data_IF_966054067452
#
_entry.id   IF_966054067452
#
_cell.length_a   1.000
_cell.length_b   1.000
_cell.length_c   1.000
_cell.angle_alpha   90.00
_cell.angle_beta   90.00
_cell.angle_gamma   90.00
#
_symmetry.space_group_name_H-M   'P 1'
#
loop_
_entity.id
_entity.type
_entity.pdbx_description
1 polymer ?
#
# COMPACT_ATOMS: atom_id res chain seq x y z
N UNK A 1 21.41 -22.78 11.43
CA UNK A 1 20.75 -21.98 12.44
C UNK A 1 20.68 -20.90 11.74
N UNK A 2 19.76 -20.75 10.80
CA UNK A 2 20.01 -18.71 9.83
C UNK A 2 18.74 -18.16 11.33
N UNK A 3 19.97 -17.26 11.38
CA UNK A 3 18.82 -16.02 12.30
C UNK A 3 18.43 -14.77 11.94
N UNK A 4 17.57 -14.15 12.00
CA UNK A 4 17.28 -12.87 11.86
C UNK A 4 18.49 -12.43 11.08
N UNK A 5 18.32 -11.36 9.87
CA UNK A 5 19.01 -10.27 9.25
C UNK A 5 18.15 -8.84 10.62
N UNK A 6 19.32 -7.45 10.61
CA UNK A 6 19.16 -6.58 11.02
C UNK A 6 17.87 -6.09 10.54
N UNK A 7 16.80 -5.65 10.97
CA UNK A 7 15.37 -5.43 10.83
C UNK A 7 15.29 -3.95 11.28
N UNK A 8 14.98 -3.08 10.59
CA UNK A 8 14.49 -1.43 10.31
C UNK A 8 12.95 -1.68 11.05
N UNK A 9 12.71 -0.80 12.16
CA UNK A 9 11.34 -0.54 12.67
C UNK A 9 10.67 0.52 13.30
N UNK A 10 9.81 0.89 12.65
CA UNK A 10 9.02 2.11 12.79
C UNK A 10 7.70 2.00 13.38
N UNK A 11 7.01 2.35 14.78
CA UNK A 11 5.41 2.82 15.13
C UNK A 11 4.68 3.56 14.36
N UNK A 12 3.92 2.84 13.83
CA UNK A 12 2.96 3.46 12.55
C UNK A 12 1.57 3.83 13.64
N UNK A 13 1.58 3.25 14.60
CA UNK A 13 0.86 3.92 15.73
C UNK A 13 0.91 5.76 15.82
N UNK A 14 2.15 6.31 15.63
CA UNK A 14 2.15 7.24 15.92
C UNK A 14 1.94 8.13 14.55
N UNK A 15 1.35 7.67 13.46
CA UNK A 15 0.89 8.26 12.38
C UNK A 15 -0.74 8.19 11.66
N UNK A 16 -1.33 7.54 13.22
CA UNK A 16 -2.77 7.39 13.39
C UNK A 16 -3.79 8.63 12.85
N UNK A 17 -4.58 8.53 11.37
CA UNK A 17 -5.65 9.57 10.95
C UNK A 17 -4.79 10.11 9.92
N UNK A 18 -3.26 10.13 9.40
CA UNK A 18 -2.55 10.03 8.37
C UNK A 18 -2.95 8.94 7.19
N UNK A 19 -3.56 9.74 6.18
CA UNK A 19 -3.51 9.57 4.39
C UNK A 19 -2.44 9.51 4.10
N UNK A 20 -2.58 7.99 3.46
CA UNK A 20 -1.70 7.01 2.73
C UNK A 20 -2.46 7.13 0.88
N UNK A 21 -1.98 6.74 0.13
CA UNK A 21 -2.17 6.34 -1.48
C UNK A 21 -0.88 4.91 -1.42
N UNK A 22 -1.80 3.72 -1.14
CA UNK A 22 -1.60 2.48 -1.98
C UNK A 22 -0.88 2.56 -3.62
N UNK A 23 -0.46 1.83 -4.11
CA UNK A 23 -0.09 1.88 -5.77
C UNK A 23 0.39 0.35 -5.78
N UNK A 24 -0.01 -0.34 -7.10
CA UNK A 24 0.36 -1.14 -7.88
C UNK A 24 0.47 -1.28 -9.46
N UNK A 25 1.75 -1.36 -10.12
CA UNK A 25 1.15 -1.84 -11.20
C UNK A 25 1.42 -3.53 -11.80
N UNK A 26 0.08 -3.85 -12.44
CA UNK A 26 0.12 -4.81 -13.36
C UNK A 26 1.13 -5.89 -13.45
N UNK A 27 1.20 -6.77 -14.04
CA UNK A 27 2.84 -7.51 -14.50
C UNK A 27 2.96 -6.90 -16.01
N UNK A 28 1.79 -6.10 -16.81
CA UNK A 28 2.18 -6.06 -17.88
C UNK A 28 2.41 -4.36 -18.29
N UNK A 29 2.88 -3.72 -16.70
CA UNK A 29 2.81 -2.26 -16.64
C UNK A 29 1.51 -1.10 -17.29
N UNK A 30 0.47 -2.06 -17.98
CA UNK A 30 -0.52 -1.35 -18.31
C UNK A 30 -1.41 -0.71 -17.77
N UNK A 31 -2.20 -1.31 -16.74
CA UNK A 31 -2.38 -0.40 -15.47
C UNK A 31 -1.88 -0.16 -13.95
N UNK A 32 -2.08 0.90 -13.76
CA UNK A 32 -1.86 0.85 -12.05
C UNK A 32 -3.12 0.83 -11.06
N UNK A 33 -3.09 -0.05 -10.34
CA UNK A 33 -3.81 -0.41 -9.07
C UNK A 33 -3.39 0.52 -8.53
N UNK A 34 -4.47 1.31 -7.83
CA UNK A 34 -4.28 2.97 -6.96
C UNK A 34 -5.87 2.56 -5.64
N UNK A 35 -4.97 3.08 -4.33
CA UNK A 35 -5.84 2.67 -3.36
C UNK A 35 -5.89 3.87 -2.30
N UNK A 36 -6.60 4.53 -1.62
CA UNK A 36 -6.62 5.37 -0.88
C UNK A 36 -7.00 4.99 0.55
N UNK A 37 -6.40 5.20 1.68
CA UNK A 37 -6.12 4.36 2.98
C UNK A 37 -6.01 5.55 3.75
N UNK A 38 -6.21 5.32 5.14
CA UNK A 38 -5.99 5.48 6.90
C UNK A 38 -5.35 5.00 7.22
N UNK A 39 -4.08 5.22 7.69
CA UNK A 39 -3.48 4.70 9.11
C UNK A 39 -4.07 4.66 10.31
N UNK A 40 -4.18 3.60 11.08
CA UNK A 40 -5.45 3.25 11.92
C UNK A 40 -4.33 2.67 13.33
N UNK A 41 -3.66 1.98 12.49
CA UNK A 41 -2.15 1.24 13.55
C UNK A 41 -1.17 0.66 13.39
N UNK A 42 -0.35 0.16 14.29
CA UNK A 42 0.66 -0.51 13.51
C UNK A 42 0.36 -2.06 14.81
N UNK A 43 1.55 -3.04 14.33
CA UNK A 43 1.17 -4.20 14.99
C UNK A 43 2.73 -5.13 15.04
N UNK A 44 2.63 -6.09 15.47
CA UNK A 44 4.05 -6.34 15.38
C UNK A 44 5.85 -5.65 15.77
N UNK A 45 5.29 -4.26 16.34
CA UNK A 45 6.76 -3.21 16.03
C UNK A 45 7.43 -4.72 17.72
N UNK A 46 6.91 -4.70 18.30
CA UNK A 46 8.05 -5.35 19.87
C UNK A 46 8.13 -6.45 19.30
N UNK A 47 8.26 -7.36 18.13
CA UNK A 47 7.83 -8.97 18.02
C UNK A 47 9.42 -8.95 16.98
N UNK A 48 9.66 -10.69 17.35
CA UNK A 48 11.02 -10.64 16.50
C UNK A 48 10.79 -11.04 15.24
N UNK A 49 11.79 -10.67 14.08
CA UNK A 49 11.60 -10.87 12.45
C UNK A 49 10.64 -10.07 12.04
N UNK A 50 10.50 -10.98 10.89
CA UNK A 50 9.26 -9.94 9.44
C UNK A 50 7.72 -9.42 10.31
N UNK A 51 8.02 -9.21 11.60
CA UNK A 51 6.72 -8.81 11.85
C UNK A 51 5.97 -7.69 11.86
N UNK A 52 6.62 -6.19 12.24
CA UNK A 52 6.19 -5.30 11.70
C UNK A 52 5.01 -5.07 11.02
N UNK A 53 4.15 -4.52 10.97
CA UNK A 53 2.79 -3.91 10.35
C UNK A 53 2.41 -2.45 10.69
N UNK A 54 2.17 -1.90 9.21
CA UNK A 54 1.32 -1.03 9.03
C UNK A 54 -0.50 -1.36 8.88
N UNK A 55 -1.21 -0.57 9.75
CA UNK A 55 -2.91 -0.90 9.42
C UNK A 55 -3.46 -0.04 9.43
N UNK A 56 -3.59 -0.68 7.67
CA UNK A 56 -4.25 0.66 6.55
C UNK A 56 -5.88 0.36 6.92
N UNK A 57 -6.86 1.31 7.09
CA UNK A 57 -8.28 1.27 6.24
C UNK A 57 -8.12 1.54 5.18
N UNK A 58 -8.75 0.85 4.15
CA UNK A 58 -9.55 1.32 2.57
C UNK A 58 -10.61 1.08 2.59
N UNK A 59 -11.45 1.80 1.57
CA UNK A 59 -12.95 2.05 2.01
C UNK A 59 -13.42 1.06 1.50
N UNK A 60 -13.13 -0.10 0.69
CA UNK A 60 -13.48 -1.48 0.50
C UNK A 60 -12.11 -2.49 0.61
N UNK A 61 -12.04 -3.84 1.85
CA UNK A 61 -11.08 -4.05 2.31
C UNK A 61 -11.72 -5.46 0.83
N UNK A 62 -12.50 -6.02 0.88
CA UNK A 62 -13.00 -7.20 -0.49
C UNK A 62 -12.32 -6.72 -1.61
N UNK A 63 -12.65 -5.82 -1.96
CA UNK A 63 -12.76 -5.32 -3.31
C UNK A 63 -11.44 -5.06 -3.54
N UNK A 64 -10.45 -4.37 -2.47
CA UNK A 64 -9.00 -4.23 -2.80
C UNK A 64 -8.81 -5.43 -2.53
N UNK A 65 -8.97 -6.37 -1.65
CA UNK A 65 -8.35 -7.97 -2.24
C UNK A 65 -8.35 -8.41 -2.82
N UNK A 66 -9.44 -8.61 -3.69
CA UNK A 66 -9.74 -9.29 -4.88
C UNK A 66 -9.28 -8.53 -6.11
N UNK A 67 -8.78 -6.88 -6.60
CA UNK A 67 -8.11 -6.41 -7.19
C UNK A 67 -6.67 -6.98 -7.24
N UNK A 68 -5.64 -7.42 -5.98
CA UNK A 68 -4.75 -7.62 -5.36
C UNK A 68 -4.60 -9.26 -6.37
N UNK A 69 -5.25 -10.04 -6.93
CA UNK A 69 -5.09 -11.34 -8.21
C UNK A 69 -4.65 -10.55 -9.44
N UNK A 70 -5.29 -9.10 -9.26
CA UNK A 70 -4.80 -8.89 -11.36
C UNK A 70 -3.45 -8.10 -11.15
N UNK A 71 -3.07 -7.76 -9.81
CA UNK A 71 -1.71 -6.89 -9.85
C UNK A 71 -0.96 -7.28 -8.69
N UNK A 72 -0.90 -8.61 -7.91
CA UNK A 72 0.03 -8.48 -7.06
C UNK A 72 0.19 -8.17 -5.89
N UNK A 73 0.28 -8.72 -4.57
CA UNK A 73 0.30 -8.24 -3.09
C UNK A 73 1.22 -7.51 -2.68
N UNK A 74 2.08 -7.05 -3.26
CA UNK A 74 3.13 -6.06 -3.34
C UNK A 74 2.86 -4.73 -3.77
N UNK A 75 2.52 -3.90 -2.42
CA UNK A 75 2.09 -2.31 -2.81
C UNK A 75 3.21 -1.55 -2.39
N UNK A 76 3.29 -0.48 -3.15
CA UNK A 76 4.23 0.71 -2.57
C UNK A 76 3.31 1.81 -1.97
N UNK A 77 3.36 2.29 -0.84
CA UNK A 77 2.68 3.11 0.18
C UNK A 77 3.75 3.96 0.23
N UNK A 78 2.94 5.43 0.08
CA UNK A 78 2.90 6.37 0.01
C UNK A 78 2.63 7.74 1.24
N UNK A 79 2.70 8.62 2.38
CA UNK A 79 2.02 9.48 2.47
C UNK A 79 1.13 10.43 2.10
N UNK A 80 -0.17 10.69 2.01
CA UNK A 80 -0.35 12.24 1.19
C UNK A 80 -1.74 11.33 0.47
N UNK A 81 -2.94 12.26 -0.29
CA UNK A 81 -3.91 11.36 -1.18
C UNK A 81 -3.26 11.69 -2.60
N UNK A 82 -2.83 10.86 -3.77
CA UNK A 82 -2.05 10.86 -4.82
C UNK A 82 -2.89 10.06 -5.73
N UNK A 83 -3.89 9.90 -5.68
CA UNK A 83 -5.19 9.13 -6.81
C UNK A 83 -5.15 9.80 -7.85
N UNK A 84 -5.83 11.19 -7.89
CA UNK A 84 -5.12 12.07 -8.44
C UNK A 84 -4.76 12.44 -9.66
N UNK A 85 -3.50 12.93 -9.06
CA UNK A 85 -2.00 12.85 -9.60
C UNK A 85 -1.92 11.74 -10.92
N UNK A 86 -1.88 10.50 -10.01
CA UNK A 86 -1.48 9.06 -10.88
C UNK A 86 -2.63 8.75 -11.79
N UNK A 87 -3.67 9.57 -11.74
CA UNK A 87 -4.80 9.13 -13.00
C UNK A 87 -4.06 10.06 -14.33
N UNK A 88 -3.75 11.71 -13.63
CA UNK A 88 -3.06 12.16 -14.61
C UNK A 88 -1.77 12.14 -15.35
N UNK A 89 -1.03 11.42 -14.48
CA UNK A 89 0.12 10.97 -14.90
C UNK A 89 -0.34 9.45 -15.71
N UNK A 90 -1.24 8.91 -15.42
CA UNK A 90 -1.63 7.73 -16.16
C UNK A 90 -2.36 8.03 -17.59
N UNK A 91 -3.13 9.59 -17.86
CA UNK A 91 -3.06 10.27 -19.10
C UNK A 91 -2.14 10.90 -19.79
N UNK A 92 -0.87 11.19 -18.93
CA UNK A 92 0.42 11.28 -20.03
C UNK A 92 1.21 10.57 -20.51
N UNK A 93 1.38 9.64 -19.57
CA UNK A 93 2.36 8.18 -19.82
C UNK A 93 1.54 7.33 -20.41
N UNK A 94 0.01 7.13 -20.52
CA UNK A 94 -0.72 5.82 -21.58
C UNK A 94 -0.67 4.66 -20.58
N UNK A 95 -0.72 4.78 -19.62
CA UNK A 95 -1.53 3.66 -18.36
C UNK A 95 -2.93 4.17 -17.93
N UNK A 96 -3.51 2.99 -17.63
CA UNK A 96 -4.70 3.11 -16.95
C UNK A 96 -4.82 2.89 -15.37
N UNK A 97 -5.40 4.19 -14.90
CA UNK A 97 -5.67 3.48 -13.58
C UNK A 97 -6.75 2.76 -12.96
N UNK A 98 -6.78 1.65 -11.84
CA UNK A 98 -7.92 1.24 -11.39
C UNK A 98 -7.81 1.04 -9.89
N UNK A 99 -9.31 1.82 -9.25
CA UNK A 99 -9.14 1.78 -8.34
C UNK A 99 -9.85 1.34 -7.16
N UNK A 100 -9.36 1.43 -5.79
CA UNK A 100 -10.47 0.39 -4.49
C UNK A 100 -10.83 0.87 -3.69
#
# INVERSE_FOLDING_TARGET
MGGWGATLRYDFSRDKGEVVTLARFNPTATKLFAAKGELVGCSGFDKVGCSLRAEIKVRDARDFFHKEMDFGHHLAMVYGDYVDDLRYLGDLVGFRVVEA
#
